data_IF_951018698496
#
_entry.id   IF_951018698496
#
_cell.length_a   1.000
_cell.length_b   1.000
_cell.length_c   1.000
_cell.angle_alpha   90.00
_cell.angle_beta   90.00
_cell.angle_gamma   90.00
#
_symmetry.space_group_name_H-M   'P 1'
#
loop_
_entity.id
_entity.type
_entity.pdbx_description
1 polymer ?
#
# COMPACT_ATOMS: atom_id res chain seq x y z
N UNK A 1 -5.88 5.29 0.99
CA UNK A 1 -5.66 5.44 -0.52
C UNK A 1 -6.73 6.59 -0.24
N UNK A 2 -7.48 6.96 -1.64
CA UNK A 2 -8.83 7.83 -2.04
C UNK A 2 -8.35 9.59 -1.91
N UNK A 3 -8.79 10.57 -3.05
CA UNK A 3 -8.62 11.66 -3.49
C UNK A 3 -9.37 12.32 -3.72
N UNK A 4 -9.35 13.75 -3.22
CA UNK A 4 -9.61 14.83 -3.54
C UNK A 4 -8.97 15.74 -5.01
N UNK A 5 -9.29 16.78 -5.51
CA UNK A 5 -9.49 16.76 -7.27
C UNK A 5 -7.87 16.84 -7.54
N UNK A 6 -7.27 17.47 -6.77
CA UNK A 6 -5.90 17.90 -7.18
C UNK A 6 -4.36 17.32 -6.97
N UNK A 7 -5.09 15.77 -6.82
CA UNK A 7 -3.83 14.99 -6.31
C UNK A 7 -4.54 13.59 -7.92
N UNK A 8 -4.78 13.60 -8.86
CA UNK A 8 -5.78 12.66 -9.59
C UNK A 8 -4.04 11.84 -10.13
N UNK A 9 -3.01 12.61 -10.02
CA UNK A 9 -1.81 12.16 -10.70
C UNK A 9 -1.21 10.76 -10.25
N UNK A 10 -1.28 10.66 -8.73
CA UNK A 10 -0.41 9.95 -7.90
C UNK A 10 -1.62 8.93 -7.69
N UNK A 11 -2.65 9.09 -7.70
CA UNK A 11 -3.63 8.27 -7.18
C UNK A 11 -4.10 7.31 -8.30
N UNK A 12 -4.21 7.89 -9.53
CA UNK A 12 -4.28 6.86 -11.03
C UNK A 12 -2.68 6.15 -11.51
N UNK A 13 -1.85 6.76 -11.37
CA UNK A 13 -0.80 6.15 -11.41
C UNK A 13 -0.24 5.06 -10.50
N UNK A 14 -0.55 5.16 -9.29
CA UNK A 14 -0.34 4.04 -8.20
C UNK A 14 -1.42 2.69 -8.57
N UNK A 15 -2.66 3.32 -8.32
CA UNK A 15 -3.59 2.50 -8.43
C UNK A 15 -3.45 0.97 -9.78
N UNK A 16 -3.53 2.29 -11.36
CA UNK A 16 -3.03 1.29 -12.28
C UNK A 16 -1.89 0.15 -12.19
N UNK A 17 -0.05 0.76 -11.55
CA UNK A 17 0.58 -0.10 -11.71
C UNK A 17 0.46 -0.85 -10.72
N UNK A 18 -0.94 -0.59 -9.71
CA UNK A 18 -0.40 -2.26 -8.58
C UNK A 18 -1.32 -3.21 -9.35
N UNK A 19 -2.42 -2.64 -9.70
CA UNK A 19 -3.73 -3.62 -10.46
C UNK A 19 -2.43 -4.38 -11.78
N UNK A 20 -1.57 -3.82 -12.28
CA UNK A 20 -0.52 -4.32 -12.89
C UNK A 20 0.11 -5.14 -12.66
N UNK A 21 1.01 -4.92 -11.59
CA UNK A 21 1.63 -5.95 -10.74
C UNK A 21 1.14 -6.45 -10.07
N UNK A 22 -0.24 -6.66 -9.41
CA UNK A 22 -1.10 -7.89 -8.40
C UNK A 22 -1.79 -8.79 -9.78
N UNK A 23 -1.77 -8.30 -11.10
CA UNK A 23 -2.31 -9.26 -12.44
C UNK A 23 -1.04 -9.86 -12.50
N UNK A 24 -0.17 -9.70 -12.42
CA UNK A 24 0.77 -10.51 -13.19
C UNK A 24 1.75 -11.03 -11.88
N UNK A 25 1.27 -11.31 -10.81
CA UNK A 25 2.10 -11.90 -10.10
C UNK A 25 1.43 -12.54 -8.61
N UNK A 26 0.18 -12.50 -8.67
CA UNK A 26 -1.54 -12.87 -8.18
C UNK A 26 -0.88 -14.31 -7.84
N UNK A 27 -1.10 -15.28 -8.80
CA UNK A 27 -0.87 -16.95 -9.11
C UNK A 27 0.45 -16.90 -8.67
N UNK A 28 0.95 -16.53 -8.14
CA UNK A 28 2.72 -16.25 -7.76
C UNK A 28 2.79 -16.18 -6.76
N UNK A 29 1.94 -16.07 -5.62
CA UNK A 29 2.58 -15.94 -3.80
C UNK A 29 2.32 -14.58 -4.11
N UNK A 30 1.92 -13.99 -4.37
CA UNK A 30 2.26 -12.16 -4.54
C UNK A 30 0.60 -12.13 -3.59
N UNK A 31 0.28 -10.87 -3.12
CA UNK A 31 -0.56 -10.43 -2.41
C UNK A 31 -0.74 -8.55 -2.71
N UNK A 32 -1.65 -7.92 -2.37
CA UNK A 32 -1.45 -6.63 -1.99
C UNK A 32 -2.63 -6.36 -0.93
N UNK A 33 -2.35 -5.92 0.14
CA UNK A 33 -3.69 -5.45 0.99
C UNK A 33 -3.10 -3.84 1.33
N UNK A 34 -4.28 -3.85 0.48
CA UNK A 34 -4.38 -1.86 0.35
C UNK A 34 -5.52 -1.47 1.89
N UNK A 35 -4.50 -0.40 2.89
CA UNK A 35 -5.61 -0.12 3.48
C UNK A 35 -5.76 1.69 3.18
N UNK A 36 -6.80 2.01 3.58
CA UNK A 36 -7.35 3.64 2.83
C UNK A 36 -7.31 4.15 4.87
N UNK A 37 -6.21 5.45 4.41
CA UNK A 37 -6.34 5.91 5.71
C UNK A 37 -6.67 8.24 5.37
N UNK A 38 -7.44 8.71 6.30
CA UNK A 38 -8.17 9.67 5.87
C UNK A 38 -6.97 10.79 6.60
N UNK A 39 -5.60 10.50 7.03
CA UNK A 39 -4.90 11.32 8.03
C UNK A 39 -4.10 12.04 7.08
N UNK A 40 -3.76 12.17 6.02
CA UNK A 40 -2.66 13.31 5.21
C UNK A 40 -3.75 13.88 4.37
N UNK A 41 -4.25 15.35 4.83
CA UNK A 41 -4.81 16.45 3.98
C UNK A 41 -6.58 15.80 3.74
N UNK A 42 -7.01 15.02 4.27
CA UNK A 42 -8.04 14.12 4.36
C UNK A 42 -8.60 13.48 3.31
N UNK A 43 -7.67 13.28 2.64
CA UNK A 43 -8.01 13.32 1.05
C UNK A 43 -9.05 11.82 0.86
N UNK A 44 -9.21 10.76 2.07
CA UNK A 44 -9.98 9.64 1.95
C UNK A 44 -11.32 10.08 2.58
N UNK A 45 -12.11 10.71 2.33
CA UNK A 45 -13.24 11.10 2.82
C UNK A 45 -14.68 10.14 2.68
N UNK A 46 -14.50 9.36 1.42
CA UNK A 46 -15.89 8.67 1.56
C UNK A 46 -15.65 7.13 2.49
N UNK A 47 -16.82 6.91 2.63
CA UNK A 47 -16.67 5.49 3.35
C UNK A 47 -15.72 4.40 2.82
N UNK A 48 -15.79 3.51 3.60
CA UNK A 48 -15.15 2.18 3.05
C UNK A 48 -15.77 1.72 2.32
N UNK A 49 -17.22 1.95 1.96
CA UNK A 49 -17.93 1.00 0.37
C UNK A 49 -17.28 1.68 -0.72
N UNK A 50 -17.20 3.02 -0.69
CA UNK A 50 -16.91 4.22 -1.70
C UNK A 50 -16.08 4.21 -2.20
N UNK A 51 -14.52 4.01 -1.16
CA UNK A 51 -13.70 3.46 -1.27
C UNK A 51 -12.88 1.86 -2.63
N UNK A 52 -13.61 1.10 -1.69
CA UNK A 52 -14.28 0.09 -2.18
C UNK A 52 -14.27 0.20 -3.53
N UNK A 53 -15.81 0.48 -4.27
CA UNK A 53 -15.72 0.70 -4.94
C UNK A 53 -15.68 1.38 -5.80
N UNK A 54 -15.01 2.64 -5.58
CA UNK A 54 -13.95 3.48 -6.29
C UNK A 54 -13.10 2.70 -7.02
N UNK A 55 -12.27 1.89 -6.25
CA UNK A 55 -11.00 1.34 -6.47
C UNK A 55 -11.61 -0.07 -7.89
N UNK A 56 -11.99 -0.47 -7.46
CA UNK A 56 -12.81 -2.07 -8.31
C UNK A 56 -13.41 -1.45 -9.74
N UNK A 57 -14.27 -0.79 -9.41
CA UNK A 57 -14.77 0.19 -10.46
C UNK A 57 -14.13 0.98 -11.33
N UNK A 58 -13.47 1.66 -11.30
CA UNK A 58 -12.42 2.82 -12.29
C UNK A 58 -10.89 2.13 -12.18
N UNK A 59 -10.47 1.37 -11.23
CA UNK A 59 -9.02 1.04 -11.53
C UNK A 59 -8.79 -0.67 -11.55
N UNK A 60 -9.98 -1.28 -11.39
CA UNK A 60 -9.96 -2.67 -11.93
C UNK A 60 -9.60 -3.66 -10.81
N UNK A 61 -9.37 -3.14 -9.56
CA UNK A 61 -8.69 -3.61 -8.35
C UNK A 61 -9.17 -4.90 -8.09
N UNK A 62 -8.69 -6.03 -8.03
CA UNK A 62 -8.82 -7.31 -7.05
C UNK A 62 -8.14 -7.54 -6.24
N UNK A 63 -7.15 -6.97 -5.62
CA UNK A 63 -6.89 -7.38 -4.23
C UNK A 63 -7.76 -6.55 -3.17
N UNK A 64 -7.37 -7.43 -2.21
CA UNK A 64 -8.19 -6.44 -1.17
C UNK A 64 -7.83 -5.11 -0.53
N UNK A 65 -9.07 -4.66 -0.36
CA UNK A 65 -9.13 -3.47 0.18
C UNK A 65 -9.92 -3.12 1.52
N UNK A 66 -9.25 -2.99 2.54
CA UNK A 66 -9.51 -3.10 3.97
C UNK A 66 -10.40 -1.61 4.84
N UNK A 67 -11.19 -1.91 5.29
CA UNK A 67 -11.23 -0.77 6.25
C UNK A 67 -10.75 0.12 6.29
N UNK A 68 -10.61 1.47 6.79
CA UNK A 68 -9.78 2.74 6.84
C UNK A 68 -9.43 2.63 8.11
N UNK A 69 -7.82 2.88 8.45
CA UNK A 69 -7.10 2.48 9.47
C UNK A 69 -6.18 3.94 9.86
N UNK A 70 -5.87 4.10 11.15
CA UNK A 70 -4.99 5.11 11.32
C UNK A 70 -3.72 4.70 11.45
N UNK A 71 -2.69 5.21 10.24
CA UNK A 71 -1.38 4.88 10.16
C UNK A 71 -0.26 5.47 10.74
N UNK A 72 -0.89 6.25 11.61
CA UNK A 72 -0.35 7.50 12.89
C UNK A 72 -0.64 7.63 13.83
N UNK A 73 -0.43 8.03 14.89
CA UNK A 73 -1.08 8.76 16.09
C UNK A 73 -1.26 7.55 17.31
N UNK A 74 -1.39 7.51 18.35
CA UNK A 74 -2.01 7.15 19.25
C UNK A 74 -2.65 5.20 18.72
N UNK A 75 -3.63 6.08 17.99
CA UNK A 75 -4.74 4.73 17.65
C UNK A 75 -4.18 4.10 16.17
N UNK A 76 -2.78 4.34 16.50
CA UNK A 76 -2.21 3.55 15.15
C UNK A 76 -2.80 2.09 15.28
N UNK A 77 -2.88 1.60 13.84
CA UNK A 77 -3.57 0.44 13.96
C UNK A 77 -2.11 -0.78 14.15
N UNK A 78 -2.25 -1.85 14.99
CA UNK A 78 -1.58 -2.90 15.03
C UNK A 78 -0.14 -3.20 14.13
N UNK A 79 -1.06 -3.42 12.59
CA UNK A 79 -0.30 -3.91 11.67
C UNK A 79 0.54 -2.67 11.19
N UNK A 80 0.11 -1.37 11.03
CA UNK A 80 0.94 -0.21 10.61
C UNK A 80 2.40 0.17 12.34
N UNK A 81 1.49 -0.47 13.65
CA UNK A 81 2.59 0.03 14.48
C UNK A 81 3.77 -1.43 13.98
N UNK A 82 3.47 -2.56 13.80
CA UNK A 82 4.35 -3.56 13.46
C UNK A 82 5.15 -3.15 12.08
N UNK A 83 5.00 -2.58 11.10
CA UNK A 83 5.59 -2.18 9.95
C UNK A 83 6.24 -1.08 10.25
N UNK A 84 6.11 -0.18 10.34
CA UNK A 84 6.93 0.51 11.20
C UNK A 84 7.82 0.14 12.20
N UNK A 85 7.81 0.06 12.54
CA UNK A 85 8.89 -0.79 13.79
C UNK A 85 9.84 -1.32 13.49
N UNK A 86 9.39 -2.24 12.06
CA UNK A 86 10.62 -3.18 11.65
C UNK A 86 10.96 -2.43 10.67
N UNK A 87 10.66 -1.24 10.07
CA UNK A 87 11.57 -0.31 8.70
C UNK A 87 10.99 0.38 9.08
N UNK A 88 12.19 1.34 9.95
CA UNK A 88 11.99 3.05 10.14
C UNK A 88 12.66 3.52 8.71
N UNK A 89 11.63 5.07 8.48
CA UNK A 89 12.53 5.38 7.24
C UNK A 89 13.52 6.39 7.75
N UNK A 90 14.29 7.25 7.34
CA UNK A 90 15.09 8.12 7.05
C UNK A 90 15.02 9.02 8.24
N UNK A 91 13.78 9.40 8.66
CA UNK A 91 13.45 10.24 9.40
C UNK A 91 12.35 10.24 10.33
N UNK A 92 12.63 8.98 11.01
CA UNK A 92 11.87 8.20 11.56
C UNK A 92 10.79 6.86 11.64
N UNK A 93 10.11 6.51 11.88
CA UNK A 93 9.00 5.70 12.07
C UNK A 93 7.45 5.94 11.02
N UNK A 94 7.50 7.64 11.09
CA UNK A 94 5.79 7.89 11.08
C UNK A 94 6.04 7.93 9.75
N UNK A 95 4.40 7.51 9.06
CA UNK A 95 4.23 7.94 7.81
C UNK A 95 4.21 9.10 7.20
N UNK A 96 4.44 9.29 6.40
CA UNK A 96 5.03 10.85 5.78
C UNK A 96 3.63 11.30 4.91
N UNK A 97 3.04 10.55 4.38
CA UNK A 97 1.80 10.89 3.08
C UNK A 97 1.48 9.19 2.52
N UNK A 98 0.36 9.69 1.76
CA UNK A 98 -0.40 8.32 1.12
C UNK A 98 0.70 7.95 0.11
N UNK A 99 0.30 6.56 -0.23
CA UNK A 99 0.98 5.65 -0.84
C UNK A 99 2.57 4.87 -0.36
N UNK A 100 2.63 5.19 1.11
CA UNK A 100 3.97 4.34 1.10
C UNK A 100 3.75 2.46 1.25
N UNK A 101 4.38 2.24 0.72
CA UNK A 101 4.33 0.94 0.50
C UNK A 101 5.07 -0.10 1.83
N UNK A 102 5.43 -1.15 1.66
CA UNK A 102 5.80 -2.41 2.41
C UNK A 102 6.09 -3.48 1.66
N UNK A 103 7.38 -3.98 1.50
CA UNK A 103 7.22 -5.10 1.29
C UNK A 103 7.70 -6.65 1.86
N UNK A 104 6.79 -7.20 2.18
CA UNK A 104 6.85 -8.55 3.90
C UNK A 104 6.97 -9.57 2.63
N UNK A 105 7.92 -10.49 3.23
CA UNK A 105 8.44 -11.60 3.10
C UNK A 105 7.63 -12.62 3.05
N UNK A 106 7.44 -14.09 2.70
CA UNK A 106 6.41 -15.09 3.04
C UNK A 106 6.38 -15.43 4.76
N UNK A 107 7.79 -15.15 4.77
CA UNK A 107 8.43 -15.56 6.43
C UNK A 107 7.56 -14.45 7.33
N UNK A 108 7.08 -13.34 6.80
CA UNK A 108 6.33 -12.41 8.00
C UNK A 108 6.86 -10.98 8.25
N UNK A 109 8.99 -11.13 7.28
CA UNK A 109 9.56 -10.12 7.81
C UNK A 109 9.40 -9.15 6.76
N UNK A 110 9.66 -7.96 7.22
CA UNK A 110 9.32 -6.19 6.21
C UNK A 110 10.51 -6.34 6.10
N UNK A 111 11.04 -6.79 4.47
CA UNK A 111 11.83 -6.78 3.34
C UNK A 111 12.22 -5.42 3.01
N UNK A 112 11.49 -4.21 2.86
CA UNK A 112 12.05 -3.60 2.55
C UNK A 112 10.19 -2.02 2.63
N UNK A 113 10.63 -0.87 2.72
CA UNK A 113 9.71 0.40 2.66
C UNK A 113 10.20 1.33 2.00
N UNK A 114 8.79 1.75 1.08
CA UNK A 114 9.10 2.62 0.03
C UNK A 114 8.42 3.90 0.25
N UNK A 115 9.09 5.14 -0.09
CA UNK A 115 8.27 5.87 0.41
C UNK A 115 7.02 6.48 -1.04
N UNK A 116 6.53 7.92 -0.86
CA UNK A 116 4.92 8.10 -1.78
C UNK A 116 5.65 7.98 -3.16
N UNK A 117 6.81 8.65 -3.37
CA UNK A 117 7.50 9.06 -4.76
C UNK A 117 8.48 7.70 -5.12
N UNK A 118 8.31 6.52 -4.83
CA UNK A 118 8.97 5.22 -5.28
C UNK A 118 7.25 4.85 -6.25
N UNK A 119 7.29 4.55 -7.34
CA UNK A 119 6.50 4.36 -8.46
C UNK A 119 6.04 2.80 -8.16
N UNK A 120 4.92 2.23 -7.96
CA UNK A 120 5.34 0.43 -7.53
C UNK A 120 6.04 -0.23 -8.78
N UNK A 121 5.85 0.01 -10.29
CA UNK A 121 6.53 -0.37 -11.37
C UNK A 121 8.32 -0.74 -10.64
N UNK A 122 9.06 0.50 -9.74
CA UNK A 122 10.08 0.44 -9.27
C UNK A 122 10.41 -0.45 -8.29
N UNK A 123 9.32 -0.83 -7.66
CA UNK A 123 9.76 -2.34 -6.69
C UNK A 123 9.46 -3.61 -7.30
N UNK A 124 9.17 -3.72 -8.78
CA UNK A 124 8.81 -4.96 -9.24
C UNK A 124 9.95 -5.99 -9.41
N UNK A 125 11.08 -5.54 -9.00
CA UNK A 125 12.66 -6.57 -8.99
C UNK A 125 13.04 -6.97 -7.98
N UNK A 126 12.06 -6.13 -6.74
CA UNK A 126 12.13 -6.64 -5.56
C UNK A 126 11.11 -7.86 -5.02
N UNK A 127 9.87 -7.49 -5.52
CA UNK A 127 8.97 -8.42 -5.61
C UNK A 127 9.13 -9.92 -6.41
N UNK A 128 9.73 -9.94 -7.55
CA UNK A 128 10.57 -11.13 -7.96
C UNK A 128 11.21 -11.42 -7.25
N UNK A 129 12.40 -11.10 -6.42
CA UNK A 129 13.42 -11.48 -5.54
C UNK A 129 12.55 -11.94 -4.31
N UNK A 130 11.43 -11.45 -3.74
CA UNK A 130 11.19 -11.92 -2.67
C UNK A 130 10.17 -13.17 -3.25
N UNK A 131 9.77 -13.60 -4.52
CA UNK A 131 8.68 -14.89 -4.79
C UNK A 131 9.69 -16.20 -4.97
N UNK A 132 11.34 -15.48 -5.36
CA UNK A 132 11.79 -16.51 -5.26
C UNK A 132 12.68 -17.44 -4.20
N UNK A 133 12.58 -16.48 -3.43
CA UNK A 133 13.09 -16.60 -1.62
C UNK A 133 12.61 -17.85 -1.02
N UNK A 134 12.99 -18.71 -0.92
CA UNK A 134 13.08 -19.95 -0.09
C UNK A 134 11.73 -19.93 0.42
N UNK A 135 10.33 -20.95 0.74
CA UNK A 135 9.67 -21.12 1.65
C UNK A 135 10.20 -21.47 3.29
N UNK A 136 9.53 -20.36 4.28
CA UNK A 136 10.46 -20.51 5.26
C UNK A 136 10.24 -21.79 6.07
#
# INVERSE_FOLDING_TARGET
>A
MAVPSDCAGFTDSNYTQLTELYTKYKDRGFEILAFPCNQFLRQEPGSDEQIQEFACTRYKAEYPIFQKVKVNGPDTSPVYKFLKASKCGYFGSRIKWNFTKFLVGKDGKVINRYSTLTSPMAIEADIQKALEAPEP
#
